data_IF_862229384916
#
_entry.id   IF_862229384916
#
_cell.length_a   1.000
_cell.length_b   1.000
_cell.length_c   1.000
_cell.angle_alpha   90.00
_cell.angle_beta   90.00
_cell.angle_gamma   90.00
#
_symmetry.space_group_name_H-M   'P 1'
#
loop_
_entity.id
_entity.type
_entity.pdbx_description
1 polymer ?
#
# COMPACT_ATOMS: atom_id res chain seq x y z
N UNK A 1 -7.48 -9.82 48.92
CA UNK A 1 -8.89 -10.34 49.42
C UNK A 1 -9.22 -11.10 50.79
N UNK A 2 -9.53 -10.60 51.75
CA UNK A 2 -9.80 -11.59 53.07
C UNK A 2 -10.45 -12.82 52.93
N UNK A 3 -9.53 -13.77 52.83
CA UNK A 3 -10.39 -15.32 52.60
C UNK A 3 -10.98 -15.45 54.02
N UNK A 4 -12.29 -15.98 54.22
CA UNK A 4 -12.52 -16.42 55.86
C UNK A 4 -12.56 -18.18 55.80
N UNK A 5 -12.72 -18.93 56.85
CA UNK A 5 -12.05 -20.15 56.69
C UNK A 5 -13.55 -20.94 56.18
N UNK A 6 -14.62 -20.54 56.36
CA UNK A 6 -15.91 -20.34 55.84
C UNK A 6 -15.80 -20.68 54.25
N UNK A 7 -14.79 -19.58 53.42
CA UNK A 7 -14.74 -19.35 51.95
C UNK A 7 -13.82 -19.93 51.61
N UNK A 8 -12.84 -20.48 51.88
CA UNK A 8 -11.80 -20.74 51.43
C UNK A 8 -11.98 -21.97 50.21
N UNK A 9 -12.77 -23.13 50.28
CA UNK A 9 -13.11 -23.19 49.28
C UNK A 9 -12.54 -22.68 47.33
N UNK A 10 -13.52 -21.70 47.93
CA UNK A 10 -13.93 -20.49 46.76
C UNK A 10 -13.00 -19.83 45.94
N UNK A 11 -12.44 -19.02 47.74
CA UNK A 11 -11.38 -18.44 47.14
C UNK A 11 -9.93 -19.64 46.47
N UNK A 12 -9.66 -20.76 47.07
CA UNK A 12 -8.39 -21.46 46.30
C UNK A 12 -8.80 -22.08 44.98
N UNK A 13 -10.44 -22.30 44.26
CA UNK A 13 -10.79 -22.69 43.10
C UNK A 13 -10.63 -21.17 42.48
N UNK A 14 -10.48 -19.96 42.71
CA UNK A 14 -10.69 -18.88 42.06
C UNK A 14 -9.16 -18.31 41.96
N UNK A 15 -8.33 -18.13 43.00
CA UNK A 15 -7.02 -18.17 42.96
C UNK A 15 -6.47 -19.24 41.76
N UNK A 16 -6.82 -20.52 41.92
CA UNK A 16 -6.32 -21.94 40.98
C UNK A 16 -6.52 -21.02 39.59
N UNK A 17 -7.72 -20.45 39.30
CA UNK A 17 -8.52 -20.31 37.70
C UNK A 17 -7.54 -18.69 37.22
N UNK A 18 -7.31 -18.13 38.55
CA UNK A 18 -6.05 -16.84 37.98
C UNK A 18 -4.86 -17.57 37.65
N UNK A 19 -4.19 -18.39 38.15
CA UNK A 19 -2.92 -18.69 38.17
C UNK A 19 -2.86 -19.59 36.64
N UNK A 20 -4.22 -20.40 36.31
CA UNK A 20 -4.79 -21.19 35.14
C UNK A 20 -4.50 -19.80 34.02
N UNK A 21 -5.46 -18.56 34.07
CA UNK A 21 -5.19 -17.83 33.45
C UNK A 21 -4.01 -17.16 32.79
N UNK A 22 -3.16 -16.87 34.14
CA UNK A 22 -1.91 -16.48 34.13
C UNK A 22 -1.30 -17.03 32.90
N UNK A 23 -0.94 -18.39 33.20
CA UNK A 23 -0.32 -19.22 32.55
C UNK A 23 -0.56 -19.15 30.91
N UNK A 24 -2.04 -19.15 30.76
CA UNK A 24 -2.83 -19.27 29.48
C UNK A 24 -1.92 -18.13 28.69
N UNK A 25 -2.51 -16.91 29.42
CA UNK A 25 -2.05 -15.64 28.36
C UNK A 25 -0.39 -15.61 28.37
N UNK A 26 0.50 -16.31 29.75
CA UNK A 26 1.56 -15.93 29.42
C UNK A 26 2.81 -15.73 28.34
N UNK A 27 2.21 -17.14 27.32
CA UNK A 27 2.79 -16.95 25.66
C UNK A 27 2.06 -16.31 25.08
N UNK A 28 1.08 -15.76 25.33
CA UNK A 28 0.48 -14.64 24.50
C UNK A 28 0.84 -13.38 24.10
N UNK A 29 1.11 -12.80 25.65
CA UNK A 29 1.78 -11.08 25.66
C UNK A 29 2.77 -11.19 24.74
N UNK A 30 3.71 -11.88 24.50
CA UNK A 30 4.96 -11.63 23.67
C UNK A 30 4.71 -11.28 22.18
N UNK A 31 3.25 -11.94 21.39
CA UNK A 31 2.65 -11.70 20.81
C UNK A 31 2.14 -10.25 20.45
N UNK A 32 1.54 -10.11 21.25
CA UNK A 32 0.40 -8.95 21.60
C UNK A 32 1.25 -7.26 21.40
N UNK A 33 2.67 -8.10 22.69
CA UNK A 33 3.58 -6.73 22.55
C UNK A 33 4.08 -6.85 20.90
N UNK A 34 4.62 -7.82 20.27
CA UNK A 34 4.76 -7.61 18.77
C UNK A 34 4.02 -7.05 17.91
N UNK A 35 2.67 -7.48 17.95
CA UNK A 35 2.00 -6.75 16.79
C UNK A 35 1.43 -5.01 17.23
N UNK A 36 1.52 -5.14 18.49
CA UNK A 36 1.47 -3.68 18.91
C UNK A 36 2.02 -3.06 18.61
N UNK A 37 4.03 -3.34 18.40
CA UNK A 37 4.94 -2.73 18.32
C UNK A 37 5.01 -2.23 16.94
N UNK A 38 4.57 -3.57 16.04
CA UNK A 38 4.73 -3.61 14.44
C UNK A 38 3.40 -2.62 13.65
N UNK A 39 2.56 -2.37 14.77
CA UNK A 39 1.59 -1.52 14.23
C UNK A 39 1.80 0.00 14.36
N UNK A 40 2.81 -0.03 15.59
CA UNK A 40 2.59 2.04 16.18
C UNK A 40 3.83 2.34 15.49
N UNK A 41 5.03 1.82 15.63
CA UNK A 41 6.28 1.91 15.42
C UNK A 41 6.66 2.47 13.58
N UNK A 42 6.75 3.32 13.59
CA UNK A 42 7.27 4.02 11.99
C UNK A 42 7.97 2.93 11.72
N UNK A 43 8.44 2.80 10.39
CA UNK A 43 9.16 2.08 9.72
C UNK A 43 10.64 2.81 9.28
N UNK A 44 12.06 1.42 10.36
CA UNK A 44 13.13 2.47 10.53
C UNK A 44 14.14 2.63 8.52
N UNK A 45 13.22 3.75 8.33
CA UNK A 45 13.90 4.15 6.84
C UNK A 45 15.28 5.10 7.11
N UNK A 46 15.71 4.85 7.91
CA UNK A 46 16.96 5.64 8.55
C UNK A 46 18.20 5.01 7.97
N UNK A 47 18.09 3.67 8.13
CA UNK A 47 19.16 2.50 8.03
C UNK A 47 19.44 2.88 6.18
N UNK A 48 18.41 2.89 5.14
CA UNK A 48 18.25 2.88 4.00
C UNK A 48 18.80 4.13 3.33
N UNK A 49 19.28 5.36 4.46
CA UNK A 49 19.64 6.22 4.04
C UNK A 49 20.96 6.70 2.61
N UNK A 50 21.64 5.82 2.76
CA UNK A 50 22.67 5.61 1.89
C UNK A 50 22.39 5.39 0.54
N UNK A 51 21.53 4.09 0.67
CA UNK A 51 21.18 3.48 -0.74
C UNK A 51 20.70 4.15 -1.13
N UNK A 52 19.37 4.96 -0.71
CA UNK A 52 18.56 6.14 -1.04
C UNK A 52 19.25 7.40 -2.04
N UNK A 53 20.24 7.74 -1.42
CA UNK A 53 21.40 8.55 -1.72
C UNK A 53 21.92 8.24 -3.26
N UNK A 54 22.20 6.73 -2.96
CA UNK A 54 22.43 6.35 -4.16
C UNK A 54 21.77 6.45 -5.32
N UNK A 55 20.34 5.87 -5.40
CA UNK A 55 19.75 5.74 -5.89
C UNK A 55 19.35 7.70 -6.76
N UNK A 56 19.09 8.39 -5.84
CA UNK A 56 19.18 9.81 -6.53
C UNK A 56 20.20 10.19 -7.12
N UNK A 57 21.33 9.86 -6.69
CA UNK A 57 22.71 10.25 -7.70
C UNK A 57 22.50 9.37 -8.75
N UNK A 58 22.15 8.80 -9.17
CA UNK A 58 22.35 7.96 -10.24
C UNK A 58 20.90 8.34 -11.31
N UNK A 59 19.74 9.13 -10.58
CA UNK A 59 18.79 9.68 -10.94
C UNK A 59 19.33 10.56 -11.88
N UNK A 60 20.47 11.73 -10.98
CA UNK A 60 20.43 13.05 -11.10
C UNK A 60 20.87 13.02 -12.30
N UNK A 61 21.74 11.99 -13.37
CA UNK A 61 22.32 11.78 -14.57
C UNK A 61 21.69 12.47 -15.22
N UNK A 62 19.99 11.84 -15.22
CA UNK A 62 19.34 11.96 -16.18
C UNK A 62 18.94 13.91 -16.17
N UNK A 63 18.79 14.58 -15.07
CA UNK A 63 18.31 16.03 -14.96
C UNK A 63 18.59 16.76 -15.86
N UNK A 64 20.30 16.35 -16.07
CA UNK A 64 21.08 17.38 -17.10
C UNK A 64 20.03 17.34 -18.38
N UNK A 65 20.00 15.80 -18.93
CA UNK A 65 19.63 15.73 -19.87
C UNK A 65 18.50 16.13 -20.67
N UNK A 66 17.66 15.80 -19.46
CA UNK A 66 15.95 16.67 -19.45
C UNK A 66 15.95 18.16 -19.40
N UNK A 67 16.94 18.54 -18.52
CA UNK A 67 16.99 20.28 -18.42
C UNK A 67 17.73 20.80 -20.58
N UNK A 68 18.46 20.16 -21.06
CA UNK A 68 18.50 20.60 -22.12
C UNK A 68 17.75 20.10 -23.40
N UNK A 69 16.99 19.16 -23.48
CA UNK A 69 16.15 18.74 -24.22
C UNK A 69 14.88 19.61 -23.77
N UNK A 70 14.76 19.95 -22.64
CA UNK A 70 13.63 20.98 -22.46
C UNK A 70 14.16 22.42 -23.03
N UNK A 71 15.49 22.91 -23.05
CA UNK A 71 15.80 24.45 -22.86
C UNK A 71 15.74 24.26 -24.77
N UNK A 72 15.92 22.82 -25.50
CA UNK A 72 15.85 22.62 -27.10
C UNK A 72 14.86 23.25 -27.54
N UNK A 73 13.88 22.36 -26.81
CA UNK A 73 11.83 22.28 -27.23
C UNK A 73 11.58 23.50 -26.95
N UNK A 74 12.15 24.48 -26.00
CA UNK A 74 11.91 25.72 -25.83
C UNK A 74 12.24 27.04 -26.84
N UNK A 75 13.75 26.84 -27.62
CA UNK A 75 14.06 27.72 -28.23
C UNK A 75 13.14 27.23 -29.74
N UNK A 76 12.90 25.90 -30.01
CA UNK A 76 12.62 25.70 -31.32
C UNK A 76 11.12 26.00 -31.56
N UNK A 77 10.44 26.26 -30.06
CA UNK A 77 8.85 26.45 -30.14
C UNK A 77 8.85 27.65 -30.27
N UNK A 78 9.29 28.56 -31.01
CA UNK A 78 9.31 30.32 -30.85
C UNK A 78 8.54 30.51 -31.88
N UNK A 79 8.12 29.67 -32.96
CA UNK A 79 7.25 30.00 -33.87
C UNK A 79 5.93 29.54 -33.89
N UNK A 80 5.22 29.19 -32.97
CA UNK A 80 3.83 29.14 -32.15
C UNK A 80 3.57 29.24 -30.44
N UNK A 81 2.55 29.96 -30.32
CA UNK A 81 2.50 30.65 -28.88
C UNK A 81 2.15 29.57 -28.34
N UNK A 82 1.46 28.19 -29.06
CA UNK A 82 0.65 26.95 -28.47
C UNK A 82 2.05 26.04 -27.97
N UNK A 83 3.14 25.87 -28.94
CA UNK A 83 4.52 24.92 -28.60
C UNK A 83 4.62 25.71 -27.32
N UNK A 84 5.07 26.65 -27.38
CA UNK A 84 5.91 27.57 -26.76
C UNK A 84 5.28 27.78 -25.11
N UNK A 85 4.21 27.45 -24.74
CA UNK A 85 3.40 27.29 -23.58
C UNK A 85 3.61 25.58 -22.95
N UNK A 86 3.37 24.93 -24.01
CA UNK A 86 3.60 23.17 -23.42
C UNK A 86 5.18 23.04 -23.50
N UNK A 87 5.89 23.88 -24.02
CA UNK A 87 7.70 23.54 -23.42
C UNK A 87 7.38 24.41 -22.09
N UNK A 88 7.23 25.54 -21.68
CA UNK A 88 7.41 25.90 -20.97
C UNK A 88 6.93 24.92 -19.15
N UNK A 89 5.46 24.64 -19.61
CA UNK A 89 4.94 23.73 -18.88
C UNK A 89 6.15 22.50 -18.72
N UNK A 90 6.64 21.79 -19.74
CA UNK A 90 7.86 20.37 -19.10
C UNK A 90 8.79 21.48 -18.80
N UNK A 91 9.17 22.68 -18.99
CA UNK A 91 9.98 23.03 -18.39
C UNK A 91 10.21 23.14 -16.39
N UNK A 92 8.65 23.34 -16.56
CA UNK A 92 8.78 23.68 -15.10
C UNK A 92 8.31 22.22 -14.39
N UNK A 93 7.74 21.16 -15.13
CA UNK A 93 7.78 19.48 -14.39
C UNK A 93 9.13 19.40 -14.15
N UNK A 94 10.21 20.00 -15.19
CA UNK A 94 11.56 19.00 -14.84
C UNK A 94 11.94 19.71 -13.92
N UNK A 95 11.76 21.34 -13.49
CA UNK A 95 12.76 21.84 -12.37
C UNK A 95 11.45 20.91 -10.20
N UNK A 96 10.41 21.03 -10.81
CA UNK A 96 9.43 20.40 -9.92
C UNK A 96 10.43 19.18 -9.41
N UNK A 97 10.70 18.15 -10.52
CA UNK A 97 10.82 16.51 -10.51
C UNK A 97 12.28 16.68 -9.88
N UNK A 98 13.05 17.38 -10.38
CA UNK A 98 14.62 17.63 -9.50
C UNK A 98 14.27 18.23 -7.90
N UNK A 99 12.91 19.21 -7.44
CA UNK A 99 13.27 19.58 -6.18
C UNK A 99 12.45 18.42 -5.20
N UNK A 100 11.50 17.50 -5.99
CA UNK A 100 10.54 16.53 -5.01
C UNK A 100 11.62 15.24 -5.57
N UNK A 101 12.22 14.95 -6.13
CA UNK A 101 13.19 13.84 -5.77
C UNK A 101 14.39 13.95 -4.59
N UNK A 102 14.73 15.13 -4.19
CA UNK A 102 15.42 15.58 -3.42
C UNK A 102 15.03 15.86 -1.89
N UNK A 103 13.59 16.20 -2.22
CA UNK A 103 12.64 16.13 -0.88
C UNK A 103 12.21 14.40 -0.36
N UNK A 104 12.79 13.63 -1.91
CA UNK A 104 11.53 12.59 -1.22
C UNK A 104 11.63 11.58 0.08
N UNK A 105 12.90 11.79 0.09
CA UNK A 105 13.51 10.70 1.66
C UNK A 105 12.40 11.73 2.65
N UNK A 106 12.53 12.98 2.71
CA UNK A 106 12.14 13.72 3.86
C UNK A 106 10.74 13.59 3.69
N UNK A 107 10.15 13.81 2.58
CA UNK A 107 8.20 13.34 2.15
C UNK A 107 7.95 11.99 3.22
N UNK A 108 8.91 11.10 2.37
CA UNK A 108 8.68 9.26 2.70
C UNK A 108 8.44 9.51 4.07
N UNK A 109 9.92 9.94 4.71
CA UNK A 109 9.84 10.00 6.51
C UNK A 109 8.33 9.96 7.01
N UNK A 110 8.17 11.53 7.12
CA UNK A 110 6.91 12.50 7.17
C UNK A 110 5.69 11.50 7.09
N UNK A 111 5.27 10.81 6.04
CA UNK A 111 4.04 9.92 5.75
C UNK A 111 4.11 8.78 6.60
N UNK A 112 5.28 8.07 6.44
CA UNK A 112 5.97 7.14 7.48
C UNK A 112 4.83 7.42 9.09
N UNK A 113 5.86 8.29 9.79
CA UNK A 113 5.42 9.02 10.90
C UNK A 113 4.39 9.39 11.15
N UNK A 114 3.27 9.63 10.41
CA UNK A 114 2.48 10.36 10.04
C UNK A 114 1.13 9.12 10.13
N UNK A 115 1.35 7.83 9.42
CA UNK A 115 0.98 6.72 9.32
C UNK A 115 1.31 5.92 10.67
N UNK A 116 1.75 6.31 11.04
CA UNK A 116 2.14 5.17 12.36
C UNK A 116 1.88 5.91 13.17
N UNK A 117 1.83 7.28 13.40
CA UNK A 117 1.18 8.22 14.59
C UNK A 117 -0.47 8.10 14.77
N UNK A 118 -1.13 7.89 13.83
CA UNK A 118 -2.72 7.81 13.02
C UNK A 118 -3.23 6.20 13.76
N UNK A 119 -2.33 5.09 13.60
CA UNK A 119 -2.40 3.80 13.79
C UNK A 119 -2.03 3.63 15.27
N UNK A 120 -1.19 4.56 15.80
CA UNK A 120 -0.63 4.73 17.30
C UNK A 120 -2.30 4.89 17.95
N UNK A 121 -2.90 6.35 17.84
CA UNK A 121 -3.94 7.47 18.23
C UNK A 121 -5.25 5.85 18.45
N UNK A 122 -5.14 5.21 17.24
CA UNK A 122 -6.25 4.27 17.25
C UNK A 122 -5.99 3.25 17.91
N UNK A 123 -4.81 2.54 18.12
CA UNK A 123 -4.63 1.19 18.62
C UNK A 123 -4.78 1.74 20.24
N UNK A 124 -4.57 3.32 20.66
CA UNK A 124 -4.64 3.47 21.96
C UNK A 124 -6.11 3.59 22.46
N UNK A 125 -6.80 3.32 21.56
CA UNK A 125 -8.59 3.48 21.94
C UNK A 125 -9.16 2.06 22.32
N UNK A 126 -8.05 0.97 21.82
CA UNK A 126 -8.24 -0.40 22.10
C UNK A 126 -8.08 -1.27 23.67
N UNK A 127 -9.18 -1.51 24.08
CA UNK A 127 -8.62 -1.98 25.66
C UNK A 127 -7.64 -2.86 25.97
N UNK A 128 -6.52 -2.28 26.46
CA UNK A 128 -5.49 -3.84 26.36
C UNK A 128 -6.04 -5.54 26.89
N UNK A 129 -7.57 -5.25 27.91
CA UNK A 129 -7.90 -6.60 28.10
C UNK A 129 -8.78 -7.15 27.11
N UNK A 130 -9.03 -6.53 25.90
CA UNK A 130 -9.55 -7.02 24.98
C UNK A 130 -8.41 -8.45 23.87
N UNK A 131 -7.57 -8.33 24.03
CA UNK A 131 -6.44 -9.19 23.94
C UNK A 131 -6.32 -10.42 24.66
N UNK A 132 -6.42 -10.03 26.00
CA UNK A 132 -6.71 -11.56 27.17
C UNK A 132 -7.56 -11.80 26.89
N UNK A 133 -7.51 -13.59 27.50
CA UNK A 133 -8.27 -14.32 28.39
C UNK A 133 -8.95 -13.96 29.11
N UNK A 134 -10.42 -13.98 29.56
CA UNK A 134 -11.03 -14.10 30.43
C UNK A 134 -11.85 -15.34 30.75
N UNK A 135 -11.77 -15.89 31.91
CA UNK A 135 -12.77 -16.75 32.22
C UNK A 135 -14.16 -16.28 32.61
N UNK A 136 -15.05 -16.58 31.98
CA UNK A 136 -16.76 -16.13 32.16
C UNK A 136 -17.68 -17.19 32.93
N UNK A 137 -16.83 -18.66 32.47
CA UNK A 137 -17.78 -20.10 32.89
C UNK A 137 -16.73 -21.08 32.76
N UNK A 138 -16.56 -21.69 33.76
CA UNK A 138 -15.73 -22.82 34.57
C UNK A 138 -16.37 -23.87 33.09
N UNK A 139 -17.77 -23.59 33.00
CA UNK A 139 -17.87 -25.38 32.26
C UNK A 139 -17.12 -25.34 30.76
N UNK A 140 -16.59 -24.18 30.29
CA UNK A 140 -16.41 -23.93 28.65
C UNK A 140 -14.58 -24.32 29.06
N UNK A 141 -14.18 -24.31 29.88
CA UNK A 141 -12.16 -24.22 30.19
C UNK A 141 -11.92 -24.98 28.62
N UNK A 142 -12.22 -26.56 28.65
CA UNK A 142 -11.72 -27.57 27.53
C UNK A 142 -12.08 -26.35 26.35
N UNK A 143 -13.10 -26.30 26.13
CA UNK A 143 -13.41 -25.44 24.70
C UNK A 143 -12.64 -24.49 24.39
N UNK A 144 -12.74 -23.41 25.71
CA UNK A 144 -11.49 -22.43 25.66
C UNK A 144 -9.69 -22.86 25.46
N UNK A 145 -9.05 -23.97 25.98
CA UNK A 145 -8.38 -24.20 25.35
C UNK A 145 -7.85 -24.37 24.35
N UNK A 146 -8.62 -25.24 23.70
CA UNK A 146 -8.55 -25.69 22.54
C UNK A 146 -8.63 -24.39 21.18
N UNK A 147 -9.66 -23.63 21.60
CA UNK A 147 -9.35 -21.93 20.79
C UNK A 147 -8.35 -21.00 21.17
N UNK A 148 -7.62 -21.16 21.97
CA UNK A 148 -6.39 -20.99 22.51
C UNK A 148 -5.57 -21.36 21.68
N UNK A 149 -5.20 -22.69 21.50
CA UNK A 149 -3.80 -22.76 19.95
C UNK A 149 -4.28 -22.22 19.05
N UNK A 150 -5.83 -22.56 18.15
CA UNK A 150 -6.11 -21.80 17.18
C UNK A 150 -5.64 -20.32 17.41
N UNK A 151 -6.22 -19.77 18.59
CA UNK A 151 -5.81 -17.99 18.45
C UNK A 151 -4.34 -17.88 18.33
N UNK A 152 -3.26 -18.59 18.98
CA UNK A 152 -1.70 -18.36 19.05
C UNK A 152 -1.48 -18.96 17.97
N UNK A 153 -1.83 -19.97 16.95
CA UNK A 153 -1.70 -19.56 15.65
C UNK A 153 -1.90 -18.61 14.33
N UNK A 154 -3.28 -17.99 14.82
CA UNK A 154 -3.75 -16.71 13.66
C UNK A 154 -2.74 -15.58 14.51
N UNK A 155 -2.42 -15.44 15.86
CA UNK A 155 -1.34 -14.51 16.60
C UNK A 155 0.08 -14.48 15.51
N UNK A 156 0.65 -15.25 15.96
CA UNK A 156 1.71 -15.99 14.99
C UNK A 156 1.74 -15.52 13.70
N UNK A 157 0.43 -15.81 12.74
CA UNK A 157 0.50 -15.77 11.12
C UNK A 157 0.29 -14.09 11.05
N UNK A 158 -0.41 -13.35 12.01
CA UNK A 158 -0.30 -11.95 11.93
C UNK A 158 0.89 -11.17 12.44
N UNK A 159 1.82 -12.09 13.25
CA UNK A 159 3.39 -11.02 13.27
C UNK A 159 4.01 -11.06 12.59
N UNK A 160 3.79 -12.49 11.54
CA UNK A 160 4.70 -12.28 10.05
C UNK A 160 4.44 -11.66 9.31
N UNK A 161 2.77 -11.52 9.13
CA UNK A 161 2.36 -10.93 8.25
C UNK A 161 2.58 -9.48 8.41
N UNK A 162 2.56 -8.62 9.58
CA UNK A 162 2.57 -7.48 9.74
C UNK A 162 4.50 -7.07 9.65
N UNK A 163 5.18 -7.98 10.13
CA UNK A 163 7.02 -7.92 9.75
C UNK A 163 7.23 -8.05 8.33
N UNK A 164 6.27 -8.61 7.64
CA UNK A 164 6.87 -8.50 6.24
C UNK A 164 6.22 -7.11 5.69
N UNK A 165 5.25 -6.65 6.21
CA UNK A 165 4.89 -5.39 6.01
C UNK A 165 5.78 -3.87 5.92
N UNK A 166 6.11 -4.06 7.62
CA UNK A 166 7.40 -3.30 7.98
C UNK A 166 8.52 -3.21 7.19
N UNK A 167 8.46 -4.74 6.49
CA UNK A 167 9.96 -5.14 5.69
C UNK A 167 9.99 -3.96 4.45
N UNK A 168 8.55 -4.23 3.52
CA UNK A 168 8.13 -3.60 2.21
C UNK A 168 8.08 -2.29 2.18
N UNK A 169 7.59 -1.52 3.66
CA UNK A 169 7.31 -0.39 3.83
C UNK A 169 9.03 0.53 4.04
N UNK A 170 9.97 -0.61 4.52
CA UNK A 170 11.10 0.42 4.66
C UNK A 170 12.09 -0.29 3.67
N UNK A 171 12.02 -0.89 2.93
CA UNK A 171 12.68 -1.16 1.24
C UNK A 171 11.78 -0.17 0.46
N UNK A 172 10.43 0.01 0.97
CA UNK A 172 9.52 0.82 -0.02
C UNK A 172 10.43 2.47 -0.72
N UNK A 173 11.38 3.03 0.98
CA UNK A 173 11.96 4.34 0.56
C UNK A 173 12.83 4.08 -1.35
N UNK A 174 13.52 3.08 -1.38
CA UNK A 174 14.28 2.92 -2.01
C UNK A 174 13.86 3.47 -3.27
N UNK A 175 12.81 2.86 -3.15
CA UNK A 175 11.54 2.94 -4.70
C UNK A 175 10.45 4.75 -4.78
N UNK A 176 10.48 5.36 -3.83
CA UNK A 176 10.01 6.14 -3.28
C UNK A 176 10.60 7.39 -4.96
N UNK A 177 12.11 8.01 -4.31
CA UNK A 177 12.29 8.47 -5.47
C UNK A 177 12.34 8.48 -6.74
N UNK A 178 12.30 6.78 -7.37
CA UNK A 178 11.86 6.40 -8.48
C UNK A 178 10.43 6.70 -9.35
N UNK A 179 9.36 6.22 -8.00
CA UNK A 179 7.90 6.76 -8.31
C UNK A 179 7.90 8.06 -8.50
N UNK A 180 8.57 9.57 -7.81
CA UNK A 180 8.60 10.47 -7.82
C UNK A 180 9.07 11.33 -9.48
N UNK A 181 10.07 10.56 -9.68
CA UNK A 181 10.86 10.89 -11.06
C UNK A 181 10.00 10.15 -12.26
N UNK A 182 9.31 9.34 -11.94
CA UNK A 182 8.10 8.38 -13.25
C UNK A 182 7.21 9.58 -13.10
N UNK A 183 6.69 9.74 -12.17
CA UNK A 183 5.57 10.63 -11.95
C UNK A 183 5.13 11.70 -13.11
N UNK A 184 6.96 12.79 -13.09
CA UNK A 184 6.99 13.69 -13.94
C UNK A 184 7.54 13.43 -15.94
N UNK A 185 7.80 12.51 -15.89
CA UNK A 185 8.56 12.16 -17.18
C UNK A 185 6.84 11.82 -17.84
N UNK A 186 6.62 12.33 -19.14
CA UNK A 186 5.02 11.88 -19.41
C UNK A 186 4.91 10.92 -20.14
N UNK A 187 5.49 9.96 -20.54
CA UNK A 187 5.34 8.54 -20.99
C UNK A 187 5.34 7.58 -19.67
N UNK A 188 6.03 7.93 -18.96
CA UNK A 188 6.29 7.29 -17.71
C UNK A 188 5.20 7.64 -16.67
N UNK A 189 4.19 8.54 -16.41
CA UNK A 189 3.13 9.28 -15.14
C UNK A 189 2.27 8.13 -14.53
N UNK A 190 1.90 7.60 -15.81
CA UNK A 190 1.05 5.80 -14.85
C UNK A 190 2.16 5.13 -14.23
N UNK A 191 3.57 4.70 -14.28
CA UNK A 191 4.40 3.65 -13.41
C UNK A 191 4.25 4.76 -12.19
N UNK A 192 4.69 5.77 -12.57
CA UNK A 192 5.15 6.92 -11.28
C UNK A 192 4.04 6.79 -10.39
N UNK A 193 2.70 7.12 -10.67
CA UNK A 193 1.52 7.18 -10.39
C UNK A 193 1.05 6.05 -9.14
N UNK A 194 1.22 5.02 -9.96
CA UNK A 194 1.44 3.29 -9.73
C UNK A 194 2.41 2.91 -8.79
N UNK A 195 3.78 3.29 -8.18
CA UNK A 195 4.64 3.29 -7.47
C UNK A 195 4.10 4.40 -6.37
N UNK A 196 3.67 5.01 -6.51
CA UNK A 196 3.55 5.90 -5.37
C UNK A 196 2.11 5.93 -4.69
N UNK A 197 1.09 5.41 -5.34
CA UNK A 197 -0.32 4.80 -4.94
C UNK A 197 0.12 3.70 -3.85
N UNK A 198 1.03 2.66 -4.27
CA UNK A 198 1.47 1.48 -3.72
C UNK A 198 1.67 1.30 -2.63
N UNK A 199 2.82 2.70 -2.91
CA UNK A 199 4.28 2.39 -1.22
C UNK A 199 3.28 3.36 -0.15
N UNK A 200 2.48 4.23 -0.42
CA UNK A 200 1.20 5.05 0.34
C UNK A 200 0.05 3.95 1.20
N UNK A 201 0.06 3.50 -0.03
CA UNK A 201 -1.09 2.04 0.26
C UNK A 201 -0.31 1.27 1.28
N UNK A 202 0.98 0.71 1.47
CA UNK A 202 1.87 -0.22 2.02
C UNK A 202 1.93 0.69 3.41
N UNK A 203 2.47 2.01 3.87
CA UNK A 203 2.46 2.36 4.39
C UNK A 203 0.90 2.95 5.68
N UNK A 204 -0.04 2.91 5.30
CA UNK A 204 -1.60 2.75 5.65
C UNK A 204 -2.11 2.11 5.77
N UNK A 205 -1.95 0.68 5.65
CA UNK A 205 -2.22 -0.58 5.52
C UNK A 205 -2.42 -1.23 6.70
N UNK A 206 -1.10 -0.82 8.30
CA UNK A 206 -1.58 -1.11 9.84
C UNK A 206 -2.35 -0.25 9.85
N UNK A 207 -3.12 1.01 9.88
CA UNK A 207 -4.12 1.66 10.43
C UNK A 207 -5.65 1.30 10.19
N UNK A 208 -5.49 0.09 8.60
CA UNK A 208 -6.92 0.04 8.11
C UNK A 208 -7.14 -1.52 9.21
N UNK A 209 -5.79 -1.96 9.48
CA UNK A 209 -6.30 -3.25 10.64
C UNK A 209 -6.70 -2.86 11.81
N UNK A 210 -5.63 -1.49 12.47
CA UNK A 210 -5.99 -0.93 13.34
C UNK A 210 -7.55 -0.68 13.86
N UNK A 211 -8.19 -0.15 12.75
CA UNK A 211 -9.53 0.14 12.49
C UNK A 211 -10.49 -1.21 12.88
N UNK A 212 -10.02 -1.95 12.05
CA UNK A 212 -11.09 -3.50 12.14
C UNK A 212 -10.93 -3.82 13.80
N UNK A 213 -9.35 -3.75 14.31
CA UNK A 213 -9.30 -4.77 15.85
C UNK A 213 -9.95 -3.77 16.59
N UNK A 214 -10.34 -2.25 16.44
CA UNK A 214 -11.05 -1.19 17.16
C UNK A 214 -12.72 -1.87 16.95
N UNK A 215 -12.91 -1.90 15.65
CA UNK A 215 -14.49 -2.20 15.61
C UNK A 215 -15.23 -3.58 16.17
N UNK A 216 -13.76 -4.34 16.57
CA UNK A 216 -14.36 -5.71 17.40
C UNK A 216 -13.84 -5.28 18.53
N UNK A 217 -13.13 -4.38 19.30
CA UNK A 217 -12.95 -4.14 20.74
C UNK A 217 -14.47 -3.74 21.04
N UNK A 218 -15.12 -3.16 20.07
CA UNK A 218 -16.13 -1.87 20.86
C UNK A 218 -17.27 -3.29 20.36
N UNK A 219 -17.64 -4.18 19.59
CA UNK A 219 -18.47 -5.23 19.68
C UNK A 219 -18.90 -6.23 21.13
N UNK A 220 -17.32 -6.69 21.76
CA UNK A 220 -17.49 -7.61 22.79
C UNK A 220 -17.91 -6.47 23.88
N UNK A 221 -18.29 -5.24 23.85
CA UNK A 221 -19.16 -4.06 25.22
C UNK A 221 -20.13 -4.59 24.72
N UNK A 222 -20.93 -5.20 24.06
CA UNK A 222 -22.21 -5.82 23.82
C UNK A 222 -22.24 -6.71 24.20
N UNK A 223 -22.95 -6.87 25.66
CA UNK A 223 -22.99 -8.26 26.48
C UNK A 223 -23.59 -9.24 26.04
N UNK A 224 -24.54 -9.62 24.77
CA UNK A 224 -24.67 -10.49 24.29
C UNK A 224 -23.41 -11.06 23.41
N UNK A 225 -21.78 -10.49 23.18
CA UNK A 225 -20.90 -11.24 22.33
C UNK A 225 -19.99 -11.30 23.94
N UNK A 226 -20.08 -11.67 25.55
CA UNK A 226 -18.89 -11.80 26.20
C UNK A 226 -18.84 -13.52 26.22
N UNK A 227 -19.82 -14.20 26.16
CA UNK A 227 -19.54 -15.75 25.80
C UNK A 227 -19.39 -16.74 24.61
N UNK A 228 -18.80 -15.74 23.68
CA UNK A 228 -18.04 -15.70 22.35
C UNK A 228 -16.98 -14.74 22.14
N UNK A 229 -16.76 -14.69 23.63
CA UNK A 229 -15.22 -13.34 22.98
C UNK A 229 -14.19 -13.95 22.79
N UNK A 230 -13.35 -14.97 23.00
CA UNK A 230 -12.39 -15.81 21.85
C UNK A 230 -12.85 -15.80 20.38
N UNK A 231 -13.91 -16.38 20.17
CA UNK A 231 -14.07 -16.57 18.42
C UNK A 231 -13.85 -15.60 17.87
N UNK A 232 -14.48 -14.04 18.57
CA UNK A 232 -14.85 -13.01 18.03
C UNK A 232 -13.24 -12.13 18.17
N UNK A 233 -12.49 -12.49 18.90
CA UNK A 233 -10.99 -12.26 18.62
C UNK A 233 -10.31 -12.77 18.06
N UNK A 234 -10.51 -14.46 17.78
CA UNK A 234 -10.27 -15.39 16.58
C UNK A 234 -10.67 -14.91 14.82
N UNK A 235 -11.93 -14.47 15.04
CA UNK A 235 -12.08 -14.14 13.94
C UNK A 235 -11.53 -12.83 13.27
N UNK A 236 -11.30 -11.68 14.20
CA UNK A 236 -11.02 -10.38 13.71
C UNK A 236 -9.83 -10.72 13.54
N UNK A 237 -8.73 -11.21 14.33
CA UNK A 237 -7.34 -11.34 13.89
C UNK A 237 -7.28 -12.10 12.55
N UNK A 238 -7.91 -12.97 12.27
CA UNK A 238 -8.12 -13.66 10.90
C UNK A 238 -8.59 -12.96 10.27
N UNK A 239 -9.87 -11.85 10.32
CA UNK A 239 -9.89 -11.14 9.32
C UNK A 239 -8.87 -9.68 8.57
N UNK A 240 -8.01 -9.45 10.23
CA UNK A 240 -6.89 -8.57 9.37
C UNK A 240 -6.03 -9.40 8.62
N UNK A 241 -5.33 -10.89 8.83
CA UNK A 241 -4.67 -11.54 8.27
C UNK A 241 -5.44 -11.63 6.98
N UNK A 242 -6.47 -12.00 6.62
CA UNK A 242 -6.91 -12.32 5.00
C UNK A 242 -6.71 -11.03 4.10
N UNK A 243 -7.40 -9.56 4.88
CA UNK A 243 -7.33 -8.44 4.59
C UNK A 243 -5.55 -8.19 4.29
N UNK A 244 -4.42 -8.44 4.56
CA UNK A 244 -3.31 -8.00 4.68
C UNK A 244 -2.92 -9.13 3.07
N UNK A 245 -3.27 -10.75 3.21
CA UNK A 245 -3.01 -11.67 2.32
C UNK A 245 -3.99 -10.82 1.02
N UNK A 246 -4.67 -10.77 1.19
CA UNK A 246 -5.80 -10.07 -0.24
C UNK A 246 -5.02 -8.85 -0.74
N UNK A 247 -4.54 -7.97 0.08
CA UNK A 247 -4.33 -6.59 -0.39
C UNK A 247 -2.55 -7.25 -1.00
N UNK A 248 -1.98 -7.87 -0.18
CA UNK A 248 -0.83 -8.26 -1.20
C UNK A 248 -0.68 -9.13 -2.47
N UNK A 249 -1.97 -9.94 -2.37
CA UNK A 249 -1.91 -10.39 -3.80
C UNK A 249 -2.37 -10.02 -4.96
N UNK A 250 -3.45 -8.51 -4.67
CA UNK A 250 -3.80 -7.33 -5.34
C UNK A 250 -2.91 -6.51 -5.73
N UNK A 251 -1.51 -6.25 -4.86
CA UNK A 251 -0.17 -5.29 -5.03
C UNK A 251 -0.18 -6.61 -6.28
N UNK A 252 0.31 -7.60 -6.27
CA UNK A 252 1.27 -8.23 -6.87
C UNK A 252 0.55 -8.35 -8.22
N UNK A 253 -0.57 -8.42 -8.15
CA UNK A 253 -1.71 -8.66 -9.77
C UNK A 253 -1.75 -7.08 -10.46
N UNK A 254 -1.73 -6.00 -10.00
CA UNK A 254 -1.85 -4.83 -10.40
C UNK A 254 -0.48 -4.74 -10.89
N UNK A 255 0.68 -4.82 -10.37
CA UNK A 255 2.08 -4.66 -10.87
C UNK A 255 2.33 -5.41 -11.87
N UNK A 256 1.57 -6.88 -12.15
CA UNK A 256 2.13 -7.64 -13.44
C UNK A 256 0.44 -6.97 -14.58
N UNK A 257 -0.29 -6.94 -14.36
CA UNK A 257 -1.30 -5.71 -14.98
C UNK A 257 -0.70 -4.77 -15.80
N UNK A 258 0.07 -3.87 -14.80
CA UNK A 258 0.26 -2.91 -15.27
C UNK A 258 1.59 -2.62 -16.03
N UNK A 259 2.34 -3.77 -16.35
CA UNK A 259 3.71 -4.08 -17.20
C UNK A 259 3.04 -4.35 -18.37
N UNK A 260 1.83 -5.22 -18.19
CA UNK A 260 1.00 -6.06 -19.32
C UNK A 260 0.48 -4.60 -20.34
N UNK A 261 -0.08 -3.51 -19.74
CA UNK A 261 -0.65 -2.74 -19.93
C UNK A 261 0.35 -1.51 -20.62
N UNK A 262 1.72 -1.46 -20.38
CA UNK A 262 2.29 -0.57 -20.60
C UNK A 262 2.69 -0.49 -22.28
N UNK A 263 2.58 0.57 -22.52
CA UNK A 263 2.75 0.84 -24.49
C UNK A 263 3.98 0.27 -24.79
N UNK A 264 5.38 -0.04 -23.52
CA UNK A 264 6.31 -0.88 -23.95
C UNK A 264 5.81 -2.19 -24.34
N UNK A 265 5.05 -2.85 -23.08
CA UNK A 265 4.55 -4.23 -23.61
C UNK A 265 3.65 -4.47 -24.77
N UNK A 266 2.95 -3.17 -25.65
CA UNK A 266 2.40 -3.34 -26.88
C UNK A 266 3.60 -2.80 -27.67
N UNK A 267 4.50 -2.36 -27.52
CA UNK A 267 5.51 -1.90 -28.74
C UNK A 267 6.56 -3.53 -28.65
N UNK A 268 7.02 -4.05 -27.76
CA UNK A 268 7.20 -5.53 -28.04
C UNK A 268 6.13 -6.67 -28.20
N UNK A 269 4.93 -6.76 -28.05
CA UNK A 269 4.25 -7.21 -28.64
C UNK A 269 3.88 -7.27 -30.32
N UNK A 270 3.97 -5.72 -30.61
CA UNK A 270 4.00 -5.29 -32.54
C UNK A 270 5.38 -5.93 -32.85
N UNK A 271 6.75 -5.73 -31.86
CA UNK A 271 7.89 -5.83 -32.63
C UNK A 271 7.48 -7.34 -33.07
N UNK A 272 7.13 -8.43 -31.61
CA UNK A 272 7.09 -9.73 -31.75
C UNK A 272 5.96 -9.98 -33.14
N UNK A 273 4.56 -9.34 -33.01
CA UNK A 273 3.60 -9.48 -34.15
C UNK A 273 4.05 -9.33 -35.56
N UNK A 274 4.94 -8.62 -35.99
CA UNK A 274 5.37 -8.13 -37.16
C UNK A 274 6.86 -9.57 -37.46
N UNK A 275 7.14 -9.99 -36.72
CA UNK A 275 8.58 -10.65 -37.09
C UNK A 275 7.60 -12.02 -36.81
N UNK A 276 6.54 -12.66 -37.02
CA UNK A 276 5.57 -13.59 -36.83
C UNK A 276 5.14 -13.62 -38.41
N UNK A 277 4.49 -12.29 -38.58
CA UNK A 277 3.74 -11.96 -39.73
C UNK A 277 4.40 -11.65 -40.99
N UNK A 278 5.60 -11.60 -40.88
CA UNK A 278 6.32 -10.58 -42.09
C UNK A 278 7.16 -12.15 -42.81
N UNK A 279 6.21 -13.33 -42.70
CA UNK A 279 6.58 -14.18 -43.81
C UNK A 279 5.31 -14.44 -44.70
N UNK A 280 4.10 -14.03 -44.20
CA UNK A 280 3.00 -14.24 -44.49
C UNK A 280 2.12 -13.46 -45.75
N UNK A 281 2.22 -12.31 -45.87
CA UNK A 281 1.76 -11.16 -46.40
C UNK A 281 2.32 -10.95 -48.16
N UNK A 282 2.03 -12.07 -48.84
CA UNK A 282 2.26 -11.42 -49.95
C UNK A 282 1.44 -10.71 -51.13
N UNK A 283 1.71 -9.42 -50.85
CA UNK A 283 0.89 -8.56 -51.04
C UNK A 283 -0.26 -8.92 -52.34
N UNK A 284 -1.70 -8.59 -52.55
CA UNK A 284 -2.46 -8.54 -53.35
C UNK A 284 -1.87 -7.44 -53.89
N UNK A 285 -1.96 -7.05 -55.04
CA UNK A 285 -2.12 -5.45 -55.82
C UNK A 285 -3.36 -5.28 -56.28
N UNK A 286 -4.13 -3.95 -55.72
CA UNK A 286 -5.02 -3.80 -55.92
C UNK A 286 -5.12 -2.55 -56.19
N UNK A 287 -4.91 -1.37 -56.85
CA UNK A 287 -4.96 -0.22 -57.32
C UNK A 287 -6.58 0.71 -57.21
N UNK A 288 -6.75 1.56 -57.18
CA UNK A 288 -8.00 2.55 -56.97
C UNK A 288 -8.73 2.58 -55.77
N UNK A 289 -8.71 3.75 -54.69
CA UNK A 289 -9.30 4.45 -53.98
C UNK A 289 -9.22 5.54 -53.83
N UNK A 290 -8.86 6.33 -54.77
CA UNK A 290 -8.82 7.92 -54.69
C UNK A 290 -9.47 9.15 -53.83
N UNK A 291 -10.85 8.17 -53.73
CA UNK A 291 -12.08 9.23 -53.73
C UNK A 291 -12.61 9.19 -51.93
N UNK A 292 -12.34 8.39 -51.03
CA UNK A 292 -12.21 8.57 -50.22
C UNK A 292 -12.22 9.95 -49.17
N UNK A 293 -11.42 10.84 -49.14
CA UNK A 293 -10.64 12.01 -48.76
C UNK A 293 -11.70 13.10 -48.82
N UNK A 294 -12.92 13.21 -49.45
CA UNK A 294 -13.17 14.71 -49.79
C UNK A 294 -14.69 14.41 -48.86
N UNK A 295 -15.00 13.72 -48.05
CA UNK A 295 -16.08 13.59 -47.43
C UNK A 295 -16.17 13.69 -46.06
N UNK A 296 -15.59 13.88 -45.68
CA UNK A 296 -15.11 14.13 -43.73
C UNK A 296 -14.52 15.24 -43.59
N UNK A 297 -14.88 16.50 -44.23
CA UNK A 297 -14.50 17.81 -43.45
C UNK A 297 -15.88 18.80 -43.58
N UNK A 298 -17.51 18.47 -43.66
CA UNK A 298 -18.43 18.96 -43.73
C UNK A 298 -19.02 19.37 -42.38
N UNK A 299 -18.50 18.53 -41.56
CA UNK A 299 -19.18 18.60 -39.90
C UNK A 299 -18.36 19.41 -38.83
N UNK A 300 -17.61 20.65 -39.47
CA UNK A 300 -17.62 21.17 -38.04
C UNK A 300 -18.23 22.90 -38.27
N UNK A 301 -19.05 22.90 -36.98
CA UNK A 301 -19.80 23.81 -36.47
C UNK A 301 -19.09 24.86 -36.28
N UNK A 302 -18.83 26.14 -36.95
CA UNK A 302 -17.90 26.67 -36.62
C UNK A 302 -17.28 27.48 -37.59
N UNK A 303 -17.35 27.75 -38.78
CA UNK A 303 -16.80 28.47 -39.67
C UNK A 303 -17.57 29.77 -40.22
N UNK A 304 -19.16 30.09 -39.76
CA UNK A 304 -19.67 31.06 -40.59
C UNK A 304 -19.52 32.35 -39.47
N UNK A 305 -18.92 32.40 -38.78
CA UNK A 305 -18.72 33.54 -37.81
C UNK A 305 -17.47 34.65 -38.23
N UNK A 306 -16.81 34.95 -39.54
CA UNK A 306 -16.61 36.06 -40.08
C UNK A 306 -16.53 36.94 -41.28
N UNK A 307 -18.05 36.82 -41.56
CA UNK A 307 -18.55 38.08 -42.77
C UNK A 307 -19.42 38.48 -42.26
N UNK A 308 -19.40 39.54 -41.27
CA UNK A 308 -19.93 40.99 -41.27
C UNK A 308 -18.92 41.86 -40.91
#
# INVERSE_FOLDING_TARGET
>A
MACTLLTLHKCVIEALGQFMLSVINAPIQPFLAAIKLLLTQPASIDIFASLWAVMVYVISIFYGLFIIIAGFNFVISGYSAEKRTRAKEWLQNVILMVLFVQASFLIYKLVAELAAGITAGVVEMIDPNFFLFTFDNVINIFLQIAFGMFYMLTLFITVVAFAINYLLASIGVLFFPFGVFFYFVPPLRDIGRFIISKLAFVLFLPFFASLVLLGASQLINIGAFSSIKILLMIGAFSLVNVLMILLAVLALLRGVMGVMRSDIARGVLFLKGNFLLGNALKKPSQPESREYWCRVRSDYPGYERRRR
#
